data_IF_418039936188
#
_entry.id   IF_418039936188
#
_cell.length_a   1.000
_cell.length_b   1.000
_cell.length_c   1.000
_cell.angle_alpha   90.00
_cell.angle_beta   90.00
_cell.angle_gamma   90.00
#
_symmetry.space_group_name_H-M   'P 1'
#
loop_
_entity.id
_entity.type
_entity.pdbx_description
1 polymer ?
#
# COMPACT_ATOMS: atom_id res chain seq x y z
N UNK A 1 -29.90 19.72 1.52
CA UNK A 1 -28.12 19.75 2.16
C UNK A 1 -27.95 20.19 2.62
N UNK A 2 -28.58 21.94 3.47
CA UNK A 2 -28.16 22.90 3.85
C UNK A 2 -28.11 22.42 5.31
N UNK A 3 -28.82 21.46 5.92
CA UNK A 3 -29.04 21.07 7.67
C UNK A 3 -27.69 20.12 7.95
N UNK A 4 -27.22 19.52 6.69
CA UNK A 4 -26.21 18.27 7.09
C UNK A 4 -24.82 19.21 7.16
N UNK A 5 -24.87 20.50 6.24
CA UNK A 5 -23.77 20.78 6.32
C UNK A 5 -23.57 22.03 7.53
N UNK A 6 -24.62 22.08 8.47
CA UNK A 6 -24.46 22.68 9.44
C UNK A 6 -23.84 22.27 10.47
N UNK A 7 -23.92 20.49 10.68
CA UNK A 7 -23.34 19.70 12.21
C UNK A 7 -22.03 19.66 11.97
N UNK A 8 -21.44 20.25 12.57
CA UNK A 8 -20.05 20.21 12.42
C UNK A 8 -18.91 18.57 12.69
N UNK A 9 -19.56 18.05 13.76
CA UNK A 9 -19.49 16.49 13.56
C UNK A 9 -19.80 15.90 12.31
N UNK A 10 -21.00 15.84 11.50
CA UNK A 10 -21.11 15.40 10.13
C UNK A 10 -19.53 15.52 9.16
N UNK A 11 -19.25 17.30 9.14
CA UNK A 11 -18.08 17.26 8.35
C UNK A 11 -16.95 17.19 8.50
N UNK A 12 -16.30 17.21 9.81
CA UNK A 12 -15.46 17.19 10.22
C UNK A 12 -14.87 15.26 10.74
N UNK A 13 -16.00 14.89 10.78
CA UNK A 13 -15.86 13.65 11.72
C UNK A 13 -16.36 12.05 10.88
N UNK A 14 -17.65 12.66 10.51
CA UNK A 14 -18.59 11.22 9.61
C UNK A 14 -18.13 10.87 8.54
N UNK A 15 -18.23 12.33 7.85
CA UNK A 15 -18.16 12.34 5.93
C UNK A 15 -16.90 12.14 5.87
N UNK A 16 -15.91 12.61 6.39
CA UNK A 16 -14.09 12.09 5.98
C UNK A 16 -13.98 10.83 6.53
N UNK A 17 -14.64 10.22 7.12
CA UNK A 17 -14.42 8.98 7.68
C UNK A 17 -15.13 8.14 6.84
N UNK A 18 -16.49 7.81 6.47
CA UNK A 18 -16.93 7.43 5.54
C UNK A 18 -16.26 7.70 3.78
N UNK A 19 -15.34 8.65 3.49
CA UNK A 19 -14.79 9.28 2.24
C UNK A 19 -13.77 8.12 2.53
N UNK A 20 -12.86 7.93 3.72
CA UNK A 20 -11.40 7.54 3.39
C UNK A 20 -12.06 5.97 3.50
N UNK A 21 -13.37 5.43 3.89
CA UNK A 21 -13.07 4.20 3.82
C UNK A 21 -13.98 3.88 2.48
N UNK A 22 -14.28 4.56 1.64
CA UNK A 22 -14.70 4.42 0.28
C UNK A 22 -13.52 4.22 -0.77
N UNK A 23 -12.35 5.12 0.19
CA UNK A 23 -11.25 5.31 -0.94
C UNK A 23 -10.55 3.42 -1.41
N UNK A 24 -10.96 2.68 0.09
CA UNK A 24 -10.41 1.57 -0.04
C UNK A 24 -10.68 0.91 -1.19
N UNK A 25 -12.19 0.80 -1.61
CA UNK A 25 -12.33 0.24 -2.71
C UNK A 25 -11.56 0.60 -4.03
N UNK A 26 -10.93 1.98 -3.87
CA UNK A 26 -9.61 1.83 -5.17
C UNK A 26 -8.35 0.63 -5.20
N UNK A 27 -8.76 -0.13 -4.11
CA UNK A 27 -7.30 -1.37 -3.85
C UNK A 27 -7.80 -2.69 -4.29
N UNK A 28 -7.04 -3.31 -4.08
CA UNK A 28 -7.36 -4.86 -4.68
C UNK A 28 -7.97 -5.30 -3.27
N UNK A 29 -9.30 -6.43 -3.55
CA UNK A 29 -9.29 -7.05 -4.65
C UNK A 29 -10.33 -6.31 -5.14
N UNK A 30 -10.85 -5.05 -5.13
CA UNK A 30 -11.80 -4.32 -5.86
C UNK A 30 -11.57 -3.62 -6.86
N UNK A 31 -10.43 -2.93 -6.65
CA UNK A 31 -9.65 -2.35 -7.90
C UNK A 31 -10.26 -1.33 -8.73
N UNK A 32 -10.99 -0.49 -7.58
CA UNK A 32 -12.50 0.74 -8.27
C UNK A 32 -11.47 1.64 -7.89
N UNK A 33 -10.19 2.04 -8.80
CA UNK A 33 -9.67 3.14 -8.97
C UNK A 33 -10.34 3.93 -9.15
N UNK A 34 -11.50 3.95 -10.15
CA UNK A 34 -12.11 5.76 -10.48
C UNK A 34 -13.04 6.27 -9.03
N UNK A 35 -12.90 5.00 -8.18
CA UNK A 35 -13.60 5.91 -6.96
C UNK A 35 -12.45 7.05 -6.40
N UNK A 36 -11.32 6.88 -6.46
CA UNK A 36 -10.16 7.83 -5.92
C UNK A 36 -10.63 9.49 -6.29
N UNK A 37 -11.10 9.31 -7.64
CA UNK A 37 -11.31 10.77 -8.48
C UNK A 37 -12.31 11.16 -7.43
N UNK A 38 -13.23 11.01 -7.08
CA UNK A 38 -14.73 11.33 -6.28
C UNK A 38 -13.88 11.74 -4.55
N UNK A 39 -13.45 10.71 -4.21
CA UNK A 39 -12.91 10.92 -2.67
C UNK A 39 -11.53 11.86 -2.70
N UNK A 40 -10.52 11.90 -3.06
CA UNK A 40 -9.53 13.06 -3.38
C UNK A 40 -9.99 14.49 -3.50
N UNK A 41 -11.06 14.90 -4.62
CA UNK A 41 -11.81 15.88 -5.03
C UNK A 41 -13.07 16.06 -3.82
N UNK A 42 -13.28 15.26 -3.40
CA UNK A 42 -14.55 15.66 -2.07
C UNK A 42 -13.99 16.19 -1.21
N UNK A 43 -12.36 15.35 -0.77
CA UNK A 43 -11.80 15.76 0.31
C UNK A 43 -10.88 17.39 0.13
N UNK A 44 -10.70 17.22 -0.73
CA UNK A 44 -10.04 19.09 -1.22
C UNK A 44 -11.13 20.26 -1.09
N UNK A 45 -12.29 19.36 -1.39
CA UNK A 45 -13.85 20.56 -0.91
C UNK A 45 -14.08 20.27 0.18
N UNK A 46 -13.69 19.83 1.29
CA UNK A 46 -14.30 19.65 2.33
C UNK A 46 -13.18 20.49 3.03
N UNK A 47 -12.34 20.14 2.96
CA UNK A 47 -10.70 21.43 3.56
C UNK A 47 -11.19 22.34 3.29
N UNK A 48 -11.76 23.35 2.16
CA UNK A 48 -12.26 24.58 2.05
C UNK A 48 -13.12 25.06 2.15
N UNK A 49 -14.56 23.98 2.73
CA UNK A 49 -15.32 23.97 3.38
C UNK A 49 -15.21 24.80 4.93
N UNK A 50 -14.06 23.76 5.14
CA UNK A 50 -13.54 23.58 6.90
C UNK A 50 -13.06 25.20 7.11
N UNK A 51 -12.35 25.42 6.11
CA UNK A 51 -11.53 27.20 5.76
C UNK A 51 -12.66 28.11 5.30
N UNK A 52 -13.48 27.77 5.22
CA UNK A 52 -14.52 28.94 4.85
C UNK A 52 -15.33 29.60 6.21
N UNK A 53 -16.12 28.21 6.87
CA UNK A 53 -16.79 27.83 8.27
C UNK A 53 -15.58 28.25 8.82
N UNK A 54 -14.54 28.12 8.91
CA UNK A 54 -13.97 28.50 10.33
C UNK A 54 -12.96 30.00 10.24
N UNK A 55 -12.53 30.07 9.37
CA UNK A 55 -11.98 31.88 8.85
C UNK A 55 -13.02 32.93 9.92
N UNK A 56 -13.93 32.71 10.23
CA UNK A 56 -15.07 34.22 10.58
C UNK A 56 -13.83 34.92 11.66
N UNK A 57 -13.98 36.62 11.41
CA UNK A 57 -12.99 37.20 11.75
C UNK A 57 -12.80 37.33 13.54
N UNK A 58 -13.59 36.56 13.88
CA UNK A 58 -13.74 36.29 15.69
C UNK A 58 -12.96 34.76 16.12
N UNK A 59 -12.68 34.00 15.21
CA UNK A 59 -12.06 32.37 15.81
C UNK A 59 -10.80 31.89 15.42
N UNK A 60 -9.92 33.51 15.26
CA UNK A 60 -8.58 32.98 14.43
C UNK A 60 -7.24 31.82 15.10
N UNK A 61 -8.14 31.18 16.46
CA UNK A 61 -7.00 30.45 16.95
C UNK A 61 -7.27 28.93 16.18
N UNK A 62 -8.52 28.40 16.82
CA UNK A 62 -9.39 27.03 16.97
C UNK A 62 -9.36 26.34 15.31
N UNK A 63 -9.49 27.14 13.94
CA UNK A 63 -9.36 26.40 12.93
C UNK A 63 -8.20 25.14 12.53
N UNK A 64 -7.26 25.29 12.91
CA UNK A 64 -6.02 24.30 12.64
C UNK A 64 -6.63 23.12 13.19
N UNK A 65 -6.74 22.64 14.49
CA UNK A 65 -7.25 21.71 14.43
C UNK A 65 -8.16 20.63 13.86
N UNK A 66 -9.15 21.38 13.66
CA UNK A 66 -10.10 21.14 12.81
C UNK A 66 -9.99 20.10 11.08
N UNK A 67 -8.73 21.17 10.85
CA UNK A 67 -8.42 20.08 9.49
C UNK A 67 -7.38 18.95 9.85
N UNK A 68 -6.53 19.27 11.10
CA UNK A 68 -6.22 17.43 11.76
C UNK A 68 -7.13 16.18 11.95
N UNK A 69 -7.99 16.79 12.50
CA UNK A 69 -9.23 16.24 13.29
C UNK A 69 -10.02 15.59 11.61
N UNK A 70 -10.03 16.29 10.55
CA UNK A 70 -10.78 15.47 9.47
C UNK A 70 -9.64 15.08 8.59
N UNK A 71 -8.38 15.20 8.86
CA UNK A 71 -7.50 14.59 7.85
C UNK A 71 -7.35 12.81 8.68
N UNK A 72 -7.38 12.73 10.34
CA UNK A 72 -7.51 12.11 11.18
C UNK A 72 -8.45 11.02 10.83
N UNK A 73 -9.89 11.39 10.79
CA UNK A 73 -11.22 10.79 10.33
C UNK A 73 -11.09 10.41 8.67
N UNK A 74 -10.20 11.05 8.50
CA UNK A 74 -10.75 10.23 6.83
C UNK A 74 -9.20 8.85 6.96
N UNK A 75 -7.96 9.08 7.34
CA UNK A 75 -7.24 8.47 7.41
C UNK A 75 -7.74 7.08 8.44
N UNK A 76 -8.68 7.46 9.63
CA UNK A 76 -9.03 6.25 9.94
C UNK A 76 -9.87 5.70 9.87
N UNK A 77 -11.09 6.23 9.01
CA UNK A 77 -11.60 5.37 7.96
C UNK A 77 -10.64 4.48 6.64
N UNK A 78 -9.80 5.30 6.18
CA UNK A 78 -8.87 4.36 5.25
C UNK A 78 -7.99 3.11 5.96
N UNK A 79 -7.71 3.57 7.28
CA UNK A 79 -6.82 2.49 7.55
C UNK A 79 -7.57 1.41 8.05
N UNK A 80 -8.99 1.69 8.90
CA UNK A 80 -9.51 1.08 9.52
C UNK A 80 -10.11 -0.26 8.38
N UNK A 81 -10.72 -0.13 7.03
CA UNK A 81 -10.90 -1.16 6.18
C UNK A 81 -9.42 -1.57 5.33
N UNK A 82 -8.73 -0.67 5.43
CA UNK A 82 -7.52 -1.22 4.65
C UNK A 82 -6.75 -1.85 5.38
N UNK A 83 -6.45 -2.18 6.34
CA UNK A 83 -5.51 -2.72 7.46
C UNK A 83 -6.52 -3.70 8.22
N UNK A 84 -7.27 -4.17 8.03
CA UNK A 84 -8.08 -4.91 9.05
C UNK A 84 -7.29 -6.60 9.10
N UNK A 85 -6.98 -6.67 8.08
CA UNK A 85 -6.23 -8.18 7.57
C UNK A 85 -5.11 -8.19 9.14
N UNK A 86 -4.60 -7.16 8.97
CA UNK A 86 -3.18 -6.95 10.19
C UNK A 86 -3.53 -7.91 11.41
N UNK A 87 -4.64 -7.84 11.88
CA UNK A 87 -5.57 -8.59 12.89
C UNK A 87 -5.93 -9.81 12.60
N UNK A 88 -5.43 -10.64 11.79
CA UNK A 88 -5.86 -11.62 11.47
C UNK A 88 -4.71 -12.34 11.80
N UNK A 89 -3.46 -11.66 11.89
CA UNK A 89 -2.35 -12.43 12.35
C UNK A 89 -2.29 -13.19 13.71
N UNK A 90 -2.96 -12.25 14.48
CA UNK A 90 -2.94 -12.43 16.21
C UNK A 90 -3.97 -13.76 15.96
N UNK A 91 -4.58 -14.31 15.32
CA UNK A 91 -5.77 -15.19 15.43
C UNK A 91 -5.04 -16.55 15.67
N UNK A 92 -3.90 -16.51 15.05
CA UNK A 92 -2.56 -17.82 14.94
C UNK A 92 -2.42 -18.44 16.59
N UNK A 93 -2.00 -17.49 17.23
CA UNK A 93 -2.32 -18.08 18.85
C UNK A 93 -3.00 -17.39 19.51
N UNK A 94 -3.73 -18.04 20.23
CA UNK A 94 -4.85 -18.40 21.37
C UNK A 94 -4.22 -17.18 22.04
N UNK A 95 -3.22 -16.76 22.74
CA UNK A 95 -2.65 -15.80 23.73
C UNK A 95 -2.68 -14.63 23.52
N UNK A 96 -2.62 -14.22 21.61
CA UNK A 96 -3.08 -13.06 20.94
C UNK A 96 -4.74 -12.78 20.80
N UNK A 97 -5.13 -13.41 20.96
CA UNK A 97 -6.83 -13.54 20.64
C UNK A 97 -7.64 -11.77 21.25
N UNK A 98 -6.89 -11.70 22.39
CA UNK A 98 -7.58 -10.58 22.72
C UNK A 98 -7.25 -9.43 22.80
N UNK A 99 -5.99 -9.28 21.70
CA UNK A 99 -5.58 -8.16 21.59
C UNK A 99 -6.11 -7.59 19.92
N UNK A 100 -6.92 -8.45 19.55
CA UNK A 100 -7.35 -8.08 17.83
C UNK A 100 -8.71 -6.80 18.12
N UNK A 101 -9.38 -6.81 19.19
CA UNK A 101 -10.09 -5.26 19.12
C UNK A 101 -9.16 -3.74 19.27
N UNK A 102 -7.86 -4.37 19.97
CA UNK A 102 -6.88 -2.89 20.39
C UNK A 102 -6.29 -2.65 19.37
N UNK A 103 -5.92 -4.03 18.27
CA UNK A 103 -4.87 -3.79 17.24
C UNK A 103 -5.99 -2.70 15.93
N UNK A 104 -7.45 -3.58 15.83
CA UNK A 104 -8.17 -2.91 14.67
C UNK A 104 -8.23 -1.54 15.19
N UNK A 105 -8.21 -1.09 15.94
CA UNK A 105 -8.52 0.74 16.32
C UNK A 105 -7.28 1.37 16.56
N UNK A 106 -6.21 0.76 17.76
CA UNK A 106 -4.77 1.49 18.11
C UNK A 106 -3.83 1.71 16.10
N UNK A 107 -3.96 0.45 15.68
CA UNK A 107 -3.34 0.54 14.43
C UNK A 107 -3.41 1.45 13.30
N UNK A 108 -4.70 1.62 13.04
CA UNK A 108 -5.68 2.71 12.12
C UNK A 108 -5.62 4.17 12.87
N UNK A 109 -5.33 4.26 14.00
CA UNK A 109 -5.32 5.51 14.68
C UNK A 109 -4.35 5.70 14.58
N UNK A 110 -3.42 5.31 15.05
CA UNK A 110 -1.74 5.84 14.82
C UNK A 110 -1.49 6.49 13.65
N UNK A 111 -1.68 5.38 12.53
CA UNK A 111 -1.37 5.67 11.48
C UNK A 111 -2.19 6.66 10.47
N UNK A 112 -4.00 7.30 11.24
CA UNK A 112 -4.09 8.10 11.08
C UNK A 112 -3.62 9.71 11.52
N UNK A 113 -2.95 9.69 12.09
CA UNK A 113 -1.88 11.03 12.65
C UNK A 113 -1.12 11.32 11.50
N UNK A 114 -0.77 10.64 10.59
CA UNK A 114 0.19 11.30 8.97
C UNK A 114 -0.71 11.54 8.56
N UNK A 115 -2.04 11.25 7.63
CA UNK A 115 -2.94 11.92 7.18
C UNK A 115 -3.63 13.26 7.81
N UNK A 116 -3.90 13.16 8.86
CA UNK A 116 -4.17 14.67 10.29
C UNK A 116 -2.85 15.40 9.81
N UNK A 117 -2.00 15.31 10.15
CA UNK A 117 -0.85 16.09 9.96
C UNK A 117 -0.60 16.63 8.58
N UNK A 118 -0.52 15.78 7.61
CA UNK A 118 -0.90 16.96 6.18
C UNK A 118 -1.96 17.14 5.88
N UNK A 119 -3.34 16.58 6.22
CA UNK A 119 -4.33 17.90 6.09
C UNK A 119 -4.29 18.86 7.13
N UNK A 120 -3.88 18.97 8.22
CA UNK A 120 -3.48 20.27 8.86
C UNK A 120 -2.70 21.29 7.89
N UNK A 121 -1.14 21.18 7.67
CA UNK A 121 -0.53 21.84 6.65
C UNK A 121 -1.22 22.66 5.69
N UNK A 122 -1.47 21.71 4.74
CA UNK A 122 -2.70 21.99 3.12
C UNK A 122 -3.81 22.67 3.91
N UNK A 123 -4.49 22.53 5.32
CA UNK A 123 -5.94 23.10 5.21
C UNK A 123 -5.16 24.83 5.60
N UNK A 124 -4.03 24.68 5.97
CA UNK A 124 -3.76 26.51 6.28
C UNK A 124 -3.32 27.14 5.37
N UNK A 125 -3.31 26.69 3.98
CA UNK A 125 -2.54 26.99 2.52
C UNK A 125 -3.85 26.61 1.61
N UNK A 126 -4.92 26.07 2.33
CA UNK A 126 -5.53 25.79 0.91
C UNK A 126 -6.33 27.09 -0.04
N UNK A 127 -6.36 27.01 -0.85
CA UNK A 127 -6.94 28.08 -1.82
C UNK A 127 -7.80 27.10 -3.16
N UNK A 128 -8.71 28.15 -3.79
CA UNK A 128 -9.37 27.60 -4.68
C UNK A 128 -8.61 28.20 -5.96
N UNK A 129 -7.36 27.29 -6.27
CA UNK A 129 -6.71 27.88 -7.30
C UNK A 129 -5.97 26.10 -7.47
N UNK A 130 -5.61 26.36 -9.15
CA UNK A 130 -5.12 25.02 -9.67
C UNK A 130 -3.59 24.47 -8.90
N UNK A 131 -3.04 25.74 -8.26
CA UNK A 131 -1.56 25.32 -7.49
C UNK A 131 -1.90 24.94 -6.18
N UNK A 132 -3.17 24.50 -5.92
CA UNK A 132 -3.69 23.96 -4.30
C UNK A 132 -3.74 22.46 -4.55
N UNK A 133 -4.16 21.80 -6.02
CA UNK A 133 -3.78 20.46 -6.04
C UNK A 133 -2.53 20.08 -5.85
N UNK A 134 -1.71 21.02 -6.58
CA UNK A 134 0.10 20.69 -6.52
C UNK A 134 0.59 20.52 -5.11
N UNK A 135 0.14 21.53 -4.98
CA UNK A 135 0.53 21.46 -3.17
C UNK A 135 0.33 20.02 -2.63
N UNK A 136 -1.45 20.07 -2.67
CA UNK A 136 -1.84 18.49 -1.80
C UNK A 136 -1.11 17.86 -2.14
N UNK A 137 -0.77 17.41 -3.39
CA UNK A 137 -0.52 15.92 -3.69
C UNK A 137 1.03 16.46 -3.09
N UNK A 138 1.87 17.02 -3.28
CA UNK A 138 3.31 17.25 -2.59
C UNK A 138 3.21 16.61 -1.00
N UNK A 139 2.25 17.27 -0.61
CA UNK A 139 2.39 17.12 0.83
C UNK A 139 1.71 15.64 1.36
N UNK A 140 1.05 15.30 0.77
CA UNK A 140 0.05 14.16 0.98
C UNK A 140 1.07 13.10 0.58
N UNK A 141 1.77 12.80 -0.06
CA UNK A 141 2.93 12.05 -0.76
C UNK A 141 4.36 11.78 0.17
N UNK A 142 4.48 12.80 0.22
CA UNK A 142 5.66 13.14 1.67
C UNK A 142 5.57 12.67 2.99
N UNK A 143 3.92 12.51 2.91
CA UNK A 143 3.12 11.94 4.60
C UNK A 143 3.25 10.66 4.45
N UNK A 144 3.05 10.15 3.02
CA UNK A 144 2.93 8.83 2.63
C UNK A 144 4.61 8.34 2.49
N UNK A 145 5.66 9.28 2.15
CA UNK A 145 6.73 8.58 2.33
C UNK A 145 7.43 8.50 3.64
N UNK A 146 7.72 9.32 4.59
CA UNK A 146 7.37 9.54 6.06
C UNK A 146 7.00 8.64 6.57
N UNK A 147 5.40 8.19 6.14
CA UNK A 147 5.20 6.62 7.08
C UNK A 147 5.62 5.86 6.52
N UNK A 148 6.03 5.64 5.36
CA UNK A 148 6.33 4.28 4.49
C UNK A 148 8.06 3.97 4.96
N UNK A 149 8.58 5.27 6.17
CA UNK A 149 10.01 4.93 6.26
C UNK A 149 10.12 5.53 8.29
N UNK A 150 9.32 6.17 8.48
CA UNK A 150 10.05 6.48 10.40
C UNK A 150 9.49 4.92 11.00
N UNK A 151 10.11 5.07 11.92
CA UNK A 151 10.46 3.73 12.93
C UNK A 151 10.87 2.52 11.96
N UNK A 152 9.82 1.37 11.96
CA UNK A 152 9.72 0.25 10.92
C UNK A 152 9.83 0.66 9.49
N UNK A 153 9.46 1.42 9.16
CA UNK A 153 8.36 1.52 8.26
C UNK A 153 7.04 1.26 8.07
N UNK A 154 5.87 2.10 7.55
CA UNK A 154 4.43 1.14 7.22
C UNK A 154 3.98 1.70 5.61
N UNK A 155 5.07 0.96 4.45
CA UNK A 155 4.65 1.27 3.05
C UNK A 155 3.16 0.68 2.59
N UNK A 156 2.31 0.05 3.75
CA UNK A 156 1.10 -0.59 3.18
C UNK A 156 -0.44 0.86 2.74
N UNK A 157 -0.78 0.26 1.52
CA UNK A 157 -2.07 0.80 1.06
C UNK A 157 -1.00 2.14 0.48
N UNK A 158 -0.49 2.68 -0.05
CA UNK A 158 0.46 3.51 -0.75
C UNK A 158 -0.67 3.95 -2.28
N UNK A 159 -1.19 5.27 -2.14
CA UNK A 159 -2.52 5.45 -3.31
C UNK A 159 -1.92 4.86 -4.66
N UNK A 160 -0.58 4.55 -5.09
CA UNK A 160 -0.05 4.34 -6.21
C UNK A 160 -0.42 2.63 -6.44
N UNK A 161 -0.50 2.18 -5.31
CA UNK A 161 -1.48 0.24 -5.72
C UNK A 161 -3.03 0.17 -5.83
N UNK A 162 -3.45 1.82 -6.09
CA UNK A 162 -4.58 1.71 -6.50
C UNK A 162 -4.60 1.29 -8.05
N UNK A 163 -3.56 1.62 -8.70
CA UNK A 163 -3.12 1.18 -10.16
C UNK A 163 -3.08 -0.29 -10.18
N UNK A 164 -2.53 -1.12 -9.01
CA UNK A 164 -1.75 -2.64 -8.97
C UNK A 164 -2.82 -4.09 -10.21
N UNK A 165 -3.77 -3.31 -10.43
CA UNK A 165 -4.55 -3.87 -11.68
C UNK A 165 -3.94 -3.89 -13.04
N UNK A 166 -3.28 -2.88 -13.15
CA UNK A 166 -2.90 -2.77 -14.70
C UNK A 166 -1.54 -2.38 -14.54
N UNK A 167 -0.45 -3.93 -15.40
CA UNK A 167 0.81 -4.15 -15.37
C UNK A 167 1.16 -3.29 -16.29
N UNK A 168 0.45 -1.90 -16.86
CA UNK A 168 0.94 -1.19 -17.84
C UNK A 168 1.34 -0.03 -17.53
N UNK A 169 0.68 0.43 -16.59
CA UNK A 169 0.45 1.47 -15.64
C UNK A 169 1.74 1.37 -14.68
N UNK A 170 2.15 0.11 -13.80
CA UNK A 170 2.83 -0.19 -13.27
C UNK A 170 4.20 -0.45 -13.76
N UNK A 171 4.63 -0.46 -14.93
CA UNK A 171 6.08 -0.03 -15.43
C UNK A 171 6.60 0.63 -15.13
N UNK A 172 6.13 1.76 -14.98
CA UNK A 172 6.71 3.17 -14.57
C UNK A 172 7.47 3.25 -13.44
N UNK A 173 7.34 2.13 -12.15
CA UNK A 173 7.82 1.96 -11.31
C UNK A 173 9.23 2.03 -11.36
N UNK A 174 9.73 1.03 -12.49
CA UNK A 174 11.30 1.10 -12.38
C UNK A 174 12.21 2.06 -12.90
N UNK A 175 11.23 3.10 -12.90
CA UNK A 175 12.04 4.45 -13.45
C UNK A 175 11.79 5.68 -12.09
N UNK A 176 10.87 5.87 -11.80
CA UNK A 176 10.28 6.84 -11.00
C UNK A 176 9.84 6.50 -9.83
N UNK A 177 10.12 5.30 -9.48
CA UNK A 177 9.83 4.68 -7.76
C UNK A 177 7.91 5.06 -7.75
N UNK A 178 7.42 4.22 -6.55
CA UNK A 178 5.95 4.09 -6.20
C UNK A 178 5.57 5.08 -5.54
N UNK A 179 6.24 6.15 -4.85
CA UNK A 179 6.11 7.00 -3.93
C UNK A 179 5.58 8.39 -5.30
N UNK A 180 6.39 8.58 -6.32
CA UNK A 180 6.05 9.46 -7.41
C UNK A 180 4.64 9.13 -8.12
N UNK A 181 4.86 7.48 -8.21
CA UNK A 181 3.30 7.12 -9.15
C UNK A 181 2.38 7.54 -8.08
N UNK A 182 2.44 7.48 -6.42
CA UNK A 182 1.50 7.77 -5.53
C UNK A 182 1.09 9.67 -5.90
N UNK A 183 2.57 10.22 -5.98
CA UNK A 183 1.98 11.91 -6.22
C UNK A 183 1.54 12.16 -7.50
N UNK A 184 1.64 11.68 -8.45
CA UNK A 184 0.90 11.27 -10.23
C UNK A 184 -0.43 11.08 -9.74
N UNK A 185 -0.75 10.35 -9.09
CA UNK A 185 -2.35 9.38 -8.92
C UNK A 185 -2.95 10.51 -8.32
N UNK A 186 -2.45 11.18 -7.24
CA UNK A 186 -3.29 11.90 -5.88
C UNK A 186 -3.84 13.34 -6.74
N UNK A 187 -2.55 13.78 -7.64
CA UNK A 187 -2.83 15.07 -8.36
C UNK A 187 -3.97 14.57 -9.53
N UNK A 188 -4.21 13.32 -10.33
CA UNK A 188 -4.86 13.31 -11.41
C UNK A 188 -6.44 12.95 -10.40
N UNK A 189 -6.42 12.10 -9.47
CA UNK A 189 -7.61 12.01 -8.58
C UNK A 189 -8.50 13.35 -8.30
N UNK A 190 -7.49 14.37 -8.01
CA UNK A 190 -7.59 15.28 -7.42
C UNK A 190 -8.45 16.67 -9.19
N UNK A 191 -7.96 15.89 -10.19
CA UNK A 191 -8.53 16.80 -11.07
C UNK A 191 -10.15 17.28 -11.04
N UNK A 192 -10.77 16.51 -10.78
CA UNK A 192 -12.80 16.93 -11.29
C UNK A 192 -12.71 18.15 -9.81
N UNK A 193 -11.82 18.37 -8.73
CA UNK A 193 -12.19 19.60 -7.70
C UNK A 193 -11.96 21.31 -9.16
N UNK A 194 -11.24 20.53 -9.97
CA UNK A 194 -11.49 21.88 -10.26
C UNK A 194 -12.37 22.01 -11.53
N UNK A 195 -13.36 21.49 -11.91
CA UNK A 195 -14.36 21.41 -12.43
C UNK A 195 -15.52 22.12 -11.27
N UNK A 196 -15.59 22.30 -10.36
CA UNK A 196 -16.39 22.71 -9.25
C UNK A 196 -16.36 23.68 -8.83
N UNK A 197 -15.22 24.69 -9.17
CA UNK A 197 -15.47 26.00 -9.48
C UNK A 197 -16.32 26.53 -10.55
N UNK A 198 -17.08 27.72 -9.85
CA UNK A 198 -17.92 28.68 -10.74
C UNK A 198 -17.26 28.99 -11.85
N UNK A 199 -16.23 29.24 -12.53
CA UNK A 199 -16.32 29.25 -13.73
C UNK A 199 -14.28 28.48 -13.94
N UNK A 200 -14.52 27.78 -14.92
CA UNK A 200 -13.82 27.21 -15.38
C UNK A 200 -12.64 28.17 -16.69
N UNK A 201 -11.65 28.15 -15.94
CA UNK A 201 -10.57 29.02 -16.64
C UNK A 201 -9.96 27.70 -17.81
N UNK A 202 -9.65 28.61 -18.95
CA UNK A 202 -8.74 27.45 -19.54
C UNK A 202 -7.31 27.02 -19.34
N UNK A 203 -6.80 27.85 -18.24
CA UNK A 203 -6.02 26.92 -17.74
C UNK A 203 -5.86 25.65 -16.93
N UNK A 204 -7.08 25.86 -16.27
CA UNK A 204 -7.96 24.69 -15.74
C UNK A 204 -7.93 22.94 -16.60
N UNK A 205 -8.42 23.44 -17.78
CA UNK A 205 -8.46 22.73 -19.22
C UNK A 205 -7.51 21.64 -19.36
N UNK A 206 -6.33 23.00 -19.45
CA UNK A 206 -5.29 22.76 -20.09
C UNK A 206 -4.43 22.05 -19.12
N UNK A 207 -4.52 22.60 -17.62
CA UNK A 207 -3.34 20.80 -16.68
C UNK A 207 -4.20 19.74 -16.31
N UNK A 208 -5.64 19.91 -16.45
CA UNK A 208 -6.21 18.64 -16.93
C UNK A 208 -5.85 17.73 -17.95
N UNK A 209 -5.97 18.07 -19.12
CA UNK A 209 -5.15 18.05 -20.24
C UNK A 209 -3.81 17.17 -19.92
N UNK A 210 -2.98 18.19 -19.14
CA UNK A 210 -1.39 17.59 -19.11
C UNK A 210 -1.45 16.85 -18.67
N UNK A 211 -1.87 16.84 -16.72
CA UNK A 211 -1.67 15.47 -16.47
C UNK A 211 -2.42 14.22 -16.97
N UNK A 212 -3.28 14.19 -17.64
CA UNK A 212 -3.87 12.92 -18.38
C UNK A 212 -3.42 12.83 -19.23
N UNK A 213 -2.33 13.20 -20.11
CA UNK A 213 -1.17 13.41 -21.44
C UNK A 213 -0.14 12.34 -20.88
N UNK A 214 0.13 13.00 -19.45
CA UNK A 214 1.19 12.39 -18.95
C UNK A 214 0.98 10.58 -18.21
N UNK A 215 -0.50 10.63 -18.26
CA UNK A 215 -0.89 9.41 -17.67
C UNK A 215 -0.69 8.31 -19.27
N UNK A 216 -1.51 8.49 -19.96
CA UNK A 216 -1.43 8.13 -21.22
C UNK A 216 0.04 7.94 -21.54
N UNK A 217 0.63 8.46 -21.43
CA UNK A 217 2.15 8.52 -21.90
C UNK A 217 2.96 7.21 -21.20
N UNK A 218 2.30 7.24 -19.90
CA UNK A 218 2.97 6.21 -19.12
C UNK A 218 2.43 5.16 -19.65
N UNK A 219 1.12 4.17 -19.72
CA UNK A 219 0.44 3.57 -20.77
C UNK A 219 1.04 3.23 -21.63
N UNK A 220 1.04 3.91 -22.84
CA UNK A 220 1.70 3.60 -23.70
C UNK A 220 3.17 3.09 -23.30
N UNK A 221 4.17 3.94 -22.29
CA UNK A 221 5.53 3.66 -22.18
C UNK A 221 5.20 1.78 -21.92
N UNK A 222 4.68 1.18 -20.89
CA UNK A 222 3.99 0.19 -20.10
C UNK A 222 3.80 -0.89 -21.23
N UNK A 223 2.95 -0.81 -22.33
CA UNK A 223 3.06 -1.45 -23.47
C UNK A 223 3.88 -1.68 -23.99
N UNK A 224 5.01 -0.64 -24.26
CA UNK A 224 6.03 -0.92 -25.32
C UNK A 224 7.05 -1.91 -24.03
N UNK A 225 6.91 -1.88 -22.29
CA UNK A 225 7.60 -2.59 -22.17
C UNK A 225 7.08 -4.31 -22.15
N UNK A 226 6.14 -4.36 -21.84
CA UNK A 226 5.70 -5.46 -22.01
C UNK A 226 5.05 -6.09 -22.91
N UNK A 227 5.56 -5.88 -24.24
CA UNK A 227 5.29 -6.25 -25.66
C UNK A 227 7.01 -6.53 -26.10
N UNK A 228 7.55 -6.09 -25.36
CA UNK A 228 9.53 -6.80 -25.79
C UNK A 228 8.98 -8.04 -25.07
N UNK A 229 8.80 -9.03 -25.43
CA UNK A 229 8.75 -10.61 -25.58
C UNK A 229 10.33 -11.04 -25.11
N UNK A 230 11.18 -10.74 -24.28
CA UNK A 230 12.72 -11.15 -23.98
C UNK A 230 12.40 -12.80 -23.70
N UNK A 231 12.87 -13.47 -24.65
CA UNK A 231 13.11 -14.92 -24.76
C UNK A 231 14.08 -15.00 -23.78
N UNK A 232 13.89 -15.02 -22.95
CA UNK A 232 15.04 -16.15 -21.94
C UNK A 232 15.16 -17.27 -22.51
N UNK A 233 16.33 -17.53 -22.76
CA UNK A 233 16.86 -18.91 -23.04
C UNK A 233 17.56 -19.19 -21.64
N UNK A 234 16.79 -19.36 -20.79
CA UNK A 234 17.47 -19.83 -20.00
C UNK A 234 17.55 -21.36 -20.42
N UNK A 235 18.90 -22.12 -19.65
CA UNK A 235 19.03 -23.60 -19.59
C UNK A 235 18.44 -23.74 -18.39
N UNK A 236 18.15 -22.92 -17.47
CA UNK A 236 17.74 -23.45 -15.93
C UNK A 236 16.42 -23.25 -15.35
N UNK A 237 16.00 -24.16 -15.14
CA UNK A 237 14.45 -24.00 -14.77
C UNK A 237 14.18 -23.54 -13.16
N UNK A 238 13.37 -22.35 -13.00
CA UNK A 238 12.98 -22.18 -11.42
C UNK A 238 11.84 -22.86 -10.61
N UNK A 239 12.10 -23.36 -9.65
CA UNK A 239 10.95 -23.87 -9.47
C UNK A 239 10.93 -23.55 -8.13
N UNK A 240 9.62 -22.54 -7.58
CA UNK A 240 9.18 -21.89 -6.55
C UNK A 240 8.50 -22.83 -5.63
N UNK A 241 8.87 -23.39 -4.46
CA UNK A 241 8.08 -24.49 -3.72
C UNK A 241 7.47 -23.78 -2.44
N UNK A 242 5.99 -24.09 -2.89
CA UNK A 242 4.72 -23.51 -1.93
C UNK A 242 4.09 -25.12 -0.85
N UNK A 243 4.51 -25.53 0.04
CA UNK A 243 4.99 -26.60 1.07
C UNK A 243 3.05 -26.32 1.33
N UNK A 244 2.34 -24.99 1.44
CA UNK A 244 1.68 -25.07 2.40
C UNK A 244 1.49 -25.52 3.86
N UNK A 245 2.81 -25.10 4.34
CA UNK A 245 2.27 -25.67 5.97
C UNK A 245 1.52 -24.54 6.82
N UNK A 246 0.90 -25.31 7.69
CA UNK A 246 -0.13 -24.41 8.54
C UNK A 246 1.23 -23.89 10.05
N UNK A 247 0.64 -23.26 10.64
CA UNK A 247 1.33 -22.98 11.51
C UNK A 247 1.19 -23.86 12.78
N UNK A 248 0.16 -25.11 12.67
CA UNK A 248 0.42 -25.62 13.56
C UNK A 248 1.07 -27.15 13.31
N UNK A 249 1.59 -27.35 11.80
CA UNK A 249 2.56 -28.52 11.32
C UNK A 249 4.03 -28.07 11.58
N UNK A 250 4.31 -26.74 12.13
CA UNK A 250 5.49 -26.21 12.71
C UNK A 250 5.46 -27.19 14.18
N UNK A 251 4.48 -26.64 15.03
CA UNK A 251 4.95 -27.40 16.62
C UNK A 251 4.40 -28.88 16.21
N UNK A 252 3.85 -29.25 15.31
CA UNK A 252 3.61 -31.13 15.42
C UNK A 252 5.07 -31.96 14.84
N UNK A 253 5.29 -30.96 13.70
CA UNK A 253 6.17 -32.04 12.83
C UNK A 253 7.81 -31.80 12.87
N UNK A 254 8.43 -33.11 13.27
CA UNK A 254 9.91 -33.02 13.12
C UNK A 254 10.60 -31.92 11.86
N UNK A 255 11.79 -31.54 12.12
CA UNK A 255 12.54 -30.90 11.01
C UNK A 255 13.19 -31.91 9.97
N UNK A 256 13.07 -33.03 10.21
CA UNK A 256 13.42 -33.90 9.43
C UNK A 256 12.34 -34.03 8.51
N UNK A 257 10.94 -34.57 9.12
CA UNK A 257 9.55 -33.96 8.27
C UNK A 257 9.41 -33.09 7.38
N UNK A 258 9.52 -31.96 7.71
CA UNK A 258 9.52 -31.01 6.99
C UNK A 258 10.50 -30.90 5.84
N UNK A 259 11.97 -31.25 6.01
CA UNK A 259 12.84 -31.79 4.70
C UNK A 259 12.57 -32.55 3.72
N UNK A 260 11.87 -33.45 4.43
CA UNK A 260 11.59 -34.90 3.34
C UNK A 260 10.17 -33.98 2.51
N UNK A 261 9.27 -33.41 3.12
CA UNK A 261 8.26 -32.96 2.42
C UNK A 261 8.29 -32.08 1.54
N UNK A 262 9.68 -30.75 1.95
CA UNK A 262 10.25 -29.81 0.83
C UNK A 262 10.62 -30.61 -0.40
N UNK A 263 11.70 -31.74 -0.16
CA UNK A 263 12.09 -32.84 -0.73
C UNK A 263 11.00 -33.18 -1.99
N UNK A 264 10.48 -33.73 -1.46
CA UNK A 264 8.55 -34.78 -1.99
C UNK A 264 8.25 -33.39 -3.32
N UNK A 265 7.80 -32.14 -2.35
CA UNK A 265 7.57 -31.46 -3.48
C UNK A 265 8.59 -30.94 -4.96
N UNK A 266 9.61 -30.78 -4.01
CA UNK A 266 10.58 -30.14 -4.58
C UNK A 266 10.72 -30.66 -6.61
N UNK A 267 10.47 -32.28 -6.33
CA UNK A 267 10.46 -33.39 -7.26
C UNK A 267 11.95 -33.29 -7.63
N UNK A 268 12.82 -33.28 -7.65
CA UNK A 268 14.01 -33.00 -8.70
C UNK A 268 14.31 -34.22 -9.55
N UNK A 269 14.98 -33.22 -11.22
CA UNK A 269 14.97 -34.29 -11.88
C UNK A 269 16.55 -34.25 -12.28
N UNK A 270 16.96 -35.24 -12.33
CA UNK A 270 18.18 -34.96 -12.88
C UNK A 270 18.85 -34.64 -13.87
N UNK A 271 17.92 -34.33 -15.09
CA UNK A 271 18.09 -34.00 -16.40
C UNK A 271 18.20 -32.77 -16.86
N UNK A 272 17.53 -31.86 -16.03
CA UNK A 272 17.26 -30.58 -15.85
C UNK A 272 18.41 -29.71 -15.07
N UNK A 273 18.79 -29.25 -15.56
CA UNK A 273 19.41 -27.88 -14.47
C UNK A 273 17.93 -27.11 -13.37
N UNK A 274 18.16 -27.01 -12.35
CA UNK A 274 17.07 -26.30 -11.46
C UNK A 274 17.41 -25.69 -10.40
N UNK A 275 16.69 -24.14 -10.07
CA UNK A 275 16.94 -23.72 -8.75
C UNK A 275 15.69 -23.93 -8.19
N UNK A 276 15.84 -24.80 -7.28
CA UNK A 276 14.37 -24.64 -6.07
C UNK A 276 14.53 -23.32 -5.18
N UNK A 277 13.36 -22.83 -5.13
CA UNK A 277 13.53 -21.93 -4.05
C UNK A 277 12.43 -22.17 -2.98
N UNK A 278 13.18 -22.38 -1.48
CA UNK A 278 12.30 -22.69 -0.91
C UNK A 278 11.67 -21.50 -0.36
N UNK A 279 10.50 -21.66 0.57
CA UNK A 279 9.55 -20.30 1.75
C UNK A 279 10.68 -19.83 2.58
N UNK A 280 10.57 -18.91 2.87
CA UNK A 280 11.38 -18.25 4.26
C UNK A 280 10.53 -18.73 5.73
N UNK A 281 11.49 -18.63 6.75
CA UNK A 281 10.72 -19.30 8.02
C UNK A 281 10.31 -21.00 8.71
N UNK A 282 10.92 -21.44 7.16
CA UNK A 282 10.51 -22.72 7.49
C UNK A 282 11.55 -23.55 8.63
N UNK A 283 13.09 -23.04 8.46
CA UNK A 283 13.83 -23.01 9.74
C UNK A 283 14.34 -22.57 10.71
N UNK A 284 13.17 -21.76 11.68
CA UNK A 284 12.89 -20.50 12.25
C UNK A 284 14.13 -21.33 13.57
N UNK A 285 14.51 -22.27 14.06
CA UNK A 285 14.88 -22.86 15.11
C UNK A 285 16.05 -22.97 15.19
N UNK A 286 16.52 -23.46 13.46
CA UNK A 286 17.85 -24.03 13.39
C UNK A 286 19.02 -23.33 12.32
N UNK A 287 19.68 -23.36 13.00
CA UNK A 287 20.61 -22.91 12.01
C UNK A 287 21.46 -23.43 10.70
N UNK A 288 22.49 -22.51 10.21
CA UNK A 288 22.94 -23.64 9.03
C UNK A 288 23.52 -24.53 9.25
N UNK A 289 24.46 -24.66 10.18
CA UNK A 289 25.42 -25.70 11.37
C UNK A 289 24.17 -26.92 11.08
N UNK A 290 23.25 -27.04 11.78
CA UNK A 290 22.40 -27.88 11.96
C UNK A 290 21.84 -28.48 10.88
N UNK A 291 21.66 -28.32 9.22
CA UNK A 291 21.27 -28.76 8.40
C UNK A 291 22.84 -29.55 7.74
N UNK A 292 24.02 -29.58 8.04
CA UNK A 292 24.91 -30.40 8.13
C UNK A 292 24.56 -31.76 8.64
N UNK A 293 23.65 -32.13 9.37
CA UNK A 293 23.25 -33.02 10.13
C UNK A 293 22.11 -33.87 9.16
N UNK A 294 21.64 -33.14 7.90
CA UNK A 294 20.47 -33.48 6.87
C UNK A 294 21.88 -33.67 5.46
N UNK A 295 23.18 -33.54 5.49
CA UNK A 295 23.48 -33.70 4.16
C UNK A 295 23.23 -34.92 3.28
N UNK A 296 23.51 -35.79 4.38
CA UNK A 296 22.96 -37.32 2.80
C UNK A 296 21.46 -36.80 2.06
N UNK A 297 20.64 -36.48 3.03
CA UNK A 297 18.91 -36.47 2.62
C UNK A 297 18.79 -35.52 1.30
N UNK A 298 19.72 -34.29 1.41
CA UNK A 298 19.83 -33.34 0.13
C UNK A 298 20.95 -34.24 -1.08
N UNK A 299 22.21 -34.85 -0.44
CA UNK A 299 22.49 -35.45 -1.64
C UNK A 299 22.14 -37.04 -2.53
N UNK A 300 20.84 -37.55 -1.50
CA UNK A 300 20.37 -38.58 -1.97
C UNK A 300 19.26 -37.87 -3.00
N UNK A 301 18.87 -37.04 -3.16
CA UNK A 301 17.87 -36.46 -4.00
C UNK A 301 18.06 -35.24 -4.54
N UNK A 302 18.88 -34.47 -4.30
CA UNK A 302 19.37 -33.46 -5.58
C UNK A 302 20.76 -33.97 -6.04
N UNK A 303 21.34 -33.19 -7.24
CA UNK A 303 22.42 -33.49 -7.95
C UNK A 303 22.84 -32.52 -8.45
N UNK A 304 24.40 -32.57 -9.36
CA UNK A 304 25.06 -30.94 -8.79
C UNK A 304 24.45 -29.60 -9.47
N UNK A 305 23.83 -30.25 -10.99
CA UNK A 305 23.06 -29.37 -11.43
C UNK A 305 21.98 -28.62 -10.96
N UNK A 306 21.36 -29.08 -9.96
CA UNK A 306 20.47 -28.13 -8.65
C UNK A 306 21.03 -27.02 -7.88
N UNK A 307 20.57 -25.88 -7.65
CA UNK A 307 20.45 -25.12 -6.30
C UNK A 307 19.39 -25.11 -5.84
N UNK A 308 19.48 -25.28 -4.13
CA UNK A 308 18.10 -24.71 -3.53
C UNK A 308 18.72 -23.04 -2.74
N UNK A 309 17.88 -22.28 -2.67
CA UNK A 309 17.26 -20.98 -2.02
C UNK A 309 16.44 -21.00 -0.69
N UNK A 310 17.71 -21.20 0.36
CA UNK A 310 16.37 -21.32 1.25
C UNK A 310 16.86 -20.13 2.29
N UNK A 311 16.10 -19.69 3.24
CA UNK A 311 15.99 -18.83 4.40
C UNK A 311 16.09 -19.67 5.37
N UNK A 312 17.44 -19.37 6.25
CA UNK A 312 18.10 -19.70 7.29
C UNK A 312 18.89 -19.02 8.24
N UNK A 313 18.76 -19.17 9.83
CA UNK A 313 19.48 -18.32 10.92
C UNK A 313 21.26 -18.65 10.72
N UNK A 314 22.16 -17.37 10.63
CA UNK A 314 22.87 -18.21 10.83
C UNK A 314 24.22 -16.65 12.02
N UNK A 315 24.74 -18.06 12.53
CA UNK A 315 25.65 -17.74 13.57
C UNK A 315 26.51 -16.68 12.87
N UNK A 316 26.48 -15.22 13.12
CA UNK A 316 27.86 -14.09 12.95
C UNK A 316 28.81 -14.45 14.47
N UNK A 317 29.97 -14.97 14.43
CA UNK A 317 30.96 -15.08 15.63
C UNK A 317 31.32 -13.32 15.66
#
# INVERSE_FOLDING_TARGET
MTQLTNNKFFIIFLFPFLLGSITVLGFAPFNLTFINFFTFSTLLFLVLIVKKKTQSKYRKKKFKRYFFYLGCAFGFGFFLLGNYWISISLTHDDAFKGLIPFALILIPLFLSIFFGTSILIIGIYAERKIHFILFFSVIFSIFEFIRGHILTGFPWNLISYTWSWSQEITQILSLIGTYTLSLLSITIFCIPFLFFQKKIFKKNVFFAFFFLLIFIINYIYGLSKLGNNYKFDSEITIKIISPNFSLKDYNIRSEIEQIQRLIKISDPNKSKKTLFVWPEGIFYESYLSDLKKYKNLFKNKFFENHLIILGINNFHK
#
